data_IF_516279589982
#
_entry.id   IF_516279589982
#
_cell.length_a   1.000
_cell.length_b   1.000
_cell.length_c   1.000
_cell.angle_alpha   90.00
_cell.angle_beta   90.00
_cell.angle_gamma   90.00
#
_symmetry.space_group_name_H-M   'P 1'
#
loop_
_entity.id
_entity.type
_entity.pdbx_description
1 polymer ?
#
# COMPACT_ATOMS: atom_id res chain seq x y z
N UNK A 1 7.70 12.67 37.99
CA UNK A 1 7.58 12.64 36.27
C UNK A 1 7.60 11.52 35.78
N UNK A 2 6.39 11.13 35.90
CA UNK A 2 5.90 9.67 35.48
C UNK A 2 5.79 9.62 33.92
N UNK A 3 6.80 8.61 34.13
CA UNK A 3 6.85 7.98 32.45
C UNK A 3 5.95 7.38 31.79
N UNK A 4 5.17 8.14 30.99
CA UNK A 4 3.71 7.48 30.04
C UNK A 4 4.62 5.95 29.53
N UNK A 5 3.87 5.30 29.73
CA UNK A 5 3.98 4.34 29.31
C UNK A 5 3.06 4.08 28.28
N UNK A 6 3.57 4.07 26.89
CA UNK A 6 2.76 4.05 25.79
C UNK A 6 2.07 2.20 25.72
N UNK A 7 1.09 1.88 25.96
CA UNK A 7 0.37 0.41 25.64
C UNK A 7 -0.16 1.23 24.19
N UNK A 8 0.36 0.39 23.12
CA UNK A 8 0.22 0.90 21.52
C UNK A 8 -0.55 -0.78 20.55
N UNK A 9 -1.17 -0.62 19.50
CA UNK A 9 -1.47 -1.47 18.59
C UNK A 9 -0.07 -1.50 17.81
N UNK A 10 0.57 -2.60 17.18
CA UNK A 10 1.63 -3.14 16.95
C UNK A 10 1.52 -2.60 15.38
N UNK A 11 2.67 -1.53 14.85
CA UNK A 11 3.23 -1.44 13.71
C UNK A 11 4.67 -2.32 13.15
N UNK A 12 4.29 -3.36 12.36
CA UNK A 12 5.41 -3.62 11.52
C UNK A 12 5.87 -3.04 10.87
N UNK A 13 7.47 -2.64 10.96
CA UNK A 13 8.70 -2.41 10.17
C UNK A 13 9.53 -3.21 9.75
N UNK A 14 9.43 -3.71 8.32
CA UNK A 14 10.28 -4.25 7.39
C UNK A 14 11.55 -3.76 7.58
N UNK A 15 12.71 -3.88 7.92
CA UNK A 15 13.93 -3.48 7.56
C UNK A 15 15.28 -4.50 7.32
N UNK A 16 15.96 -4.07 6.41
CA UNK A 16 17.27 -4.75 5.52
C UNK A 16 18.38 -5.18 6.01
N UNK A 17 18.67 -4.36 7.62
CA UNK A 17 19.64 -4.88 8.12
C UNK A 17 19.89 -4.92 9.40
N UNK A 18 20.41 -5.62 10.16
CA UNK A 18 20.65 -5.53 11.91
C UNK A 18 22.28 -5.21 11.60
N UNK A 19 22.54 -4.23 12.20
CA UNK A 19 23.88 -3.75 12.61
C UNK A 19 23.63 -3.00 14.21
N UNK A 20 24.61 -3.96 15.46
CA UNK A 20 24.24 -3.40 16.55
C UNK A 20 25.23 -1.88 16.78
N UNK A 21 24.52 -1.01 16.75
CA UNK A 21 24.76 0.28 16.69
C UNK A 21 24.22 1.27 16.37
N UNK A 22 22.83 1.75 17.19
CA UNK A 22 21.82 2.80 16.74
C UNK A 22 23.20 4.17 16.74
N UNK A 23 22.51 4.98 15.94
CA UNK A 23 23.21 6.56 16.03
C UNK A 23 24.51 6.63 14.96
N UNK A 24 24.91 5.63 13.78
CA UNK A 24 25.54 5.76 13.09
C UNK A 24 25.50 5.80 11.80
N UNK A 25 24.29 5.55 11.28
CA UNK A 25 23.71 4.81 9.68
C UNK A 25 22.90 5.68 9.05
N UNK A 26 22.26 6.78 9.79
CA UNK A 26 20.68 7.25 9.25
C UNK A 26 21.13 8.21 7.91
N UNK A 27 20.44 8.12 6.56
CA UNK A 27 20.92 9.11 5.34
C UNK A 27 20.54 10.51 5.38
N UNK A 28 21.56 11.44 5.94
CA UNK A 28 20.70 12.73 6.12
C UNK A 28 20.59 13.50 4.68
N UNK A 29 19.61 12.37 3.68
CA UNK A 29 19.27 12.71 2.62
C UNK A 29 18.76 14.80 2.63
N UNK A 30 18.51 15.42 1.16
CA UNK A 30 18.10 16.06 1.32
C UNK A 30 16.57 16.58 0.69
N UNK A 31 16.12 15.33 0.45
CA UNK A 31 14.49 15.23 0.24
C UNK A 31 13.77 14.36 0.93
N UNK A 32 12.76 14.38 1.68
CA UNK A 32 11.64 13.44 2.73
C UNK A 32 10.83 13.19 1.81
N UNK A 33 11.15 11.83 1.43
CA UNK A 33 10.09 11.24 0.53
C UNK A 33 8.79 10.04 1.39
N UNK A 34 7.60 10.58 1.78
CA UNK A 34 6.46 10.14 2.19
C UNK A 34 6.25 9.34 0.99
N UNK A 35 6.20 8.04 1.28
CA UNK A 35 5.76 6.58 0.46
C UNK A 35 4.56 5.96 1.11
N UNK A 36 4.85 5.36 1.86
CA UNK A 36 3.79 4.31 2.23
C UNK A 36 3.29 4.85 3.49
N UNK A 37 1.75 4.80 3.40
CA UNK A 37 0.59 5.56 4.97
C UNK A 37 0.12 4.40 5.61
N UNK A 38 0.21 4.47 6.65
CA UNK A 38 -1.28 3.42 7.16
C UNK A 38 -1.89 4.07 8.33
N UNK A 39 -3.45 3.97 8.23
CA UNK A 39 -4.13 4.44 9.83
C UNK A 39 -4.16 3.66 10.46
N UNK A 40 -4.32 4.02 11.75
CA UNK A 40 -4.55 3.47 13.28
C UNK A 40 -4.85 4.17 14.55
N UNK A 41 -4.86 3.57 15.61
CA UNK A 41 -4.93 4.49 16.78
C UNK A 41 -3.79 3.90 17.56
N UNK A 42 -2.65 4.68 17.13
CA UNK A 42 -1.41 4.38 17.68
C UNK A 42 -1.24 4.49 19.26
N UNK A 43 -1.81 5.66 19.67
CA UNK A 43 -1.80 6.22 21.37
C UNK A 43 -3.27 5.61 21.86
N UNK A 44 -3.64 4.84 21.63
CA UNK A 44 -4.99 4.68 22.08
C UNK A 44 -6.01 6.00 22.71
N UNK A 45 -5.75 6.78 22.11
CA UNK A 45 -6.90 7.92 22.22
C UNK A 45 -8.58 7.51 21.94
N UNK A 46 -8.82 6.82 20.77
CA UNK A 46 -9.68 6.77 20.22
C UNK A 46 -10.33 7.53 18.88
N UNK A 47 -8.76 7.86 18.40
CA UNK A 47 -8.83 8.87 17.23
C UNK A 47 -7.88 8.33 16.44
N UNK A 48 -8.21 8.11 14.75
CA UNK A 48 -6.93 7.75 13.84
C UNK A 48 -6.01 8.57 13.73
N UNK A 49 -4.98 7.93 14.28
CA UNK A 49 -3.45 8.28 13.60
C UNK A 49 -2.81 7.74 12.35
N UNK A 50 -1.91 8.22 12.00
CA UNK A 50 -1.48 7.91 11.23
C UNK A 50 0.00 7.31 11.00
N UNK A 51 0.20 6.99 10.13
CA UNK A 51 2.10 5.92 10.31
C UNK A 51 2.88 6.54 8.78
N UNK A 52 3.64 7.17 8.28
CA UNK A 52 3.98 7.43 7.34
C UNK A 52 5.63 6.94 7.58
N UNK A 53 6.01 6.33 6.15
CA UNK A 53 7.27 5.43 5.81
C UNK A 53 7.76 6.87 5.21
N UNK A 54 8.98 7.43 5.33
CA UNK A 54 9.97 8.59 5.09
C UNK A 54 11.26 7.60 4.54
N UNK A 55 11.08 7.04 3.18
CA UNK A 55 12.56 6.65 2.73
C UNK A 55 13.29 7.22 2.65
N UNK A 56 13.33 8.36 2.62
CA UNK A 56 14.77 9.68 2.44
C UNK A 56 15.46 9.83 3.87
N UNK A 57 14.63 9.25 4.96
CA UNK A 57 15.09 9.83 6.02
C UNK A 57 15.82 8.22 6.63
N UNK A 58 14.97 7.16 6.54
CA UNK A 58 15.02 5.86 7.13
C UNK A 58 14.21 6.27 8.47
N UNK A 59 13.38 7.02 8.37
CA UNK A 59 12.60 6.99 9.38
C UNK A 59 10.96 6.66 9.23
N UNK A 60 10.09 6.14 10.35
CA UNK A 60 8.26 6.15 10.39
C UNK A 60 8.21 7.81 11.33
N UNK A 61 6.81 8.02 10.23
CA UNK A 61 6.68 9.50 10.98
C UNK A 61 5.39 9.31 11.77
N UNK A 62 4.77 9.14 13.14
CA UNK A 62 3.17 9.40 12.97
C UNK A 62 2.90 10.88 13.27
N UNK A 63 1.76 10.89 12.68
CA UNK A 63 0.72 11.78 12.96
C UNK A 63 -0.27 11.36 13.56
N UNK A 64 -0.65 12.06 15.08
CA UNK A 64 -1.25 11.93 15.65
C UNK A 64 -2.77 12.78 15.37
N UNK A 65 -3.93 11.98 15.28
CA UNK A 65 -5.05 12.58 14.46
C UNK A 65 -6.15 13.28 16.16
N UNK A 66 -6.65 14.40 15.12
CA UNK A 66 -7.35 14.94 16.01
C UNK A 66 -9.28 14.46 16.29
N UNK A 67 -9.37 13.35 15.76
CA UNK A 67 -10.68 12.99 15.20
C UNK A 67 -11.36 13.87 14.98
N UNK A 68 -11.02 14.90 13.76
CA UNK A 68 -11.72 16.01 13.37
C UNK A 68 -11.08 16.15 11.61
N UNK A 69 -9.89 14.99 11.06
CA UNK A 69 -9.25 14.72 10.52
C UNK A 69 -7.98 15.84 10.19
N UNK A 70 -8.01 16.66 11.49
CA UNK A 70 -6.61 17.29 11.77
C UNK A 70 -5.22 16.55 12.14
N UNK A 71 -4.56 16.84 11.86
CA UNK A 71 -3.00 16.15 12.25
C UNK A 71 -1.72 16.93 12.53
N UNK A 72 -1.10 16.23 13.49
CA UNK A 72 -0.11 16.64 14.63
C UNK A 72 1.70 15.85 13.96
N UNK A 73 2.24 16.13 14.24
CA UNK A 73 3.27 15.12 14.01
C UNK A 73 3.89 14.96 15.08
N UNK A 74 3.35 13.79 15.34
CA UNK A 74 3.51 13.20 16.75
C UNK A 74 5.14 12.37 17.49
N UNK A 75 6.02 12.25 15.90
CA UNK A 75 7.71 12.05 16.35
C UNK A 75 7.93 11.33 15.36
N UNK A 76 9.38 11.06 14.95
CA UNK A 76 10.04 10.31 14.25
C UNK A 76 10.49 8.94 14.71
N UNK A 77 9.99 7.78 14.28
CA UNK A 77 10.80 6.69 14.79
C UNK A 77 11.75 6.05 13.87
N UNK A 78 13.41 6.16 14.29
CA UNK A 78 14.17 5.74 13.83
C UNK A 78 14.14 4.24 12.98
N UNK A 79 14.20 4.13 11.98
CA UNK A 79 14.24 2.87 10.87
C UNK A 79 15.10 2.52 10.98
N UNK A 80 16.07 1.08 10.22
CA UNK A 80 17.45 1.36 9.35
C UNK A 80 17.38 1.28 8.24
N UNK A 81 18.12 1.32 7.54
CA UNK A 81 18.29 1.74 6.10
C UNK A 81 17.08 0.94 5.03
N UNK A 82 16.49 2.01 4.40
CA UNK A 82 15.55 1.36 3.22
C UNK A 82 14.18 0.62 3.84
N UNK A 83 14.26 1.20 4.64
CA UNK A 83 12.32 0.73 5.11
C UNK A 83 11.40 0.97 3.63
N UNK A 84 11.08 -0.20 3.43
CA UNK A 84 10.50 0.33 2.29
C UNK A 84 8.48 -0.16 2.40
N UNK A 85 8.26 -0.66 3.23
CA UNK A 85 6.69 -1.64 3.58
C UNK A 85 6.28 -1.26 4.30
N UNK A 86 5.10 -0.73 5.23
CA UNK A 86 4.62 -0.65 6.48
C UNK A 86 3.05 -1.85 6.47
N UNK A 87 3.01 -2.08 7.83
CA UNK A 87 1.93 -2.99 7.90
C UNK A 87 1.69 -2.92 9.85
N UNK A 88 0.35 -2.80 9.87
CA UNK A 88 -0.29 -3.01 10.97
C UNK A 88 -0.62 -4.34 11.51
N UNK A 89 0.24 -5.14 12.62
CA UNK A 89 -0.80 -6.21 13.22
C UNK A 89 0.32 -6.86 14.13
N UNK A 90 -0.77 -7.26 15.26
CA UNK A 90 -0.11 -8.20 16.21
C UNK A 90 0.68 -9.22 16.35
N UNK A 91 1.93 -9.30 15.75
CA UNK A 91 2.92 -10.20 14.98
C UNK A 91 3.21 -11.22 16.54
N UNK A 92 2.99 -10.62 17.72
CA UNK A 92 3.46 -11.70 18.96
C UNK A 92 1.96 -11.70 19.88
N UNK A 93 1.10 -11.01 19.63
CA UNK A 93 -0.51 -11.27 19.91
C UNK A 93 -0.26 -11.07 21.54
N UNK A 94 0.34 -10.04 21.84
CA UNK A 94 0.30 -9.49 23.05
C UNK A 94 -0.39 -8.45 23.55
N UNK A 95 -0.82 -7.43 22.80
CA UNK A 95 -1.92 -6.63 23.14
C UNK A 95 -0.84 -4.94 23.34
N UNK A 96 0.25 -5.03 23.17
CA UNK A 96 1.28 -4.33 23.35
C UNK A 96 2.15 -3.99 22.47
N UNK A 97 2.83 -2.75 22.61
CA UNK A 97 3.48 -1.52 21.75
C UNK A 97 4.77 -2.53 20.59
N UNK A 98 4.58 -1.87 19.45
CA UNK A 98 5.66 -1.70 18.78
C UNK A 98 6.51 -2.72 18.24
N UNK A 99 6.47 -3.74 17.21
CA UNK A 99 7.48 -4.99 17.36
C UNK A 99 8.21 -4.63 16.15
N UNK A 100 9.38 -4.71 16.07
CA UNK A 100 10.40 -4.86 15.30
C UNK A 100 10.57 -6.60 14.92
N UNK A 101 9.87 -6.89 14.19
CA UNK A 101 10.40 -8.02 13.51
C UNK A 101 11.33 -7.63 11.94
N UNK A 102 12.66 -8.12 12.87
CA UNK A 102 13.47 -8.61 11.72
C UNK A 102 13.10 -9.99 10.61
N UNK A 103 12.82 -9.37 9.44
CA UNK A 103 12.68 -10.70 8.25
C UNK A 103 14.64 -10.99 8.15
N UNK A 104 14.68 -12.46 7.85
CA UNK A 104 15.77 -12.85 7.29
C UNK A 104 16.30 -11.80 6.23
N UNK A 105 17.73 -10.76 6.37
CA UNK A 105 18.84 -10.99 5.37
C UNK A 105 18.40 -10.61 4.08
N UNK A 106 17.82 -10.41 3.43
CA UNK A 106 17.65 -10.20 1.96
C UNK A 106 16.24 -9.63 1.30
N UNK A 107 16.20 -8.43 1.31
CA UNK A 107 15.52 -7.01 1.10
C UNK A 107 16.42 -6.16 -0.26
N UNK A 108 16.93 -6.21 -1.14
CA UNK A 108 17.97 -5.98 -1.83
C UNK A 108 18.17 -4.24 -1.72
N UNK A 109 19.34 -4.22 -2.23
CA UNK A 109 19.74 -2.82 -1.64
C UNK A 109 20.09 -1.84 -2.97
N UNK A 110 19.39 -1.54 -3.94
CA UNK A 110 19.38 -0.82 -5.13
C UNK A 110 18.93 0.27 -5.16
N UNK A 111 17.67 0.22 -4.22
CA UNK A 111 16.37 1.73 -4.70
C UNK A 111 15.07 1.59 -4.70
N UNK A 112 14.80 0.37 -5.35
CA UNK A 112 13.45 0.16 -6.22
C UNK A 112 12.38 -0.35 -4.74
N UNK A 113 11.20 0.34 -4.84
CA UNK A 113 10.01 -0.33 -3.45
C UNK A 113 10.01 -1.82 -3.33
N UNK A 114 10.05 -2.07 -2.39
CA UNK A 114 9.41 -3.56 -1.74
C UNK A 114 8.43 -3.45 -0.97
N UNK A 115 7.22 -3.84 -1.90
CA UNK A 115 6.37 -3.91 -0.75
C UNK A 115 5.97 -5.52 -0.15
N UNK A 116 4.96 -5.27 1.10
CA UNK A 116 5.16 -6.74 1.96
C UNK A 116 3.11 -6.58 2.35
N UNK A 117 2.89 -7.72 2.60
CA UNK A 117 1.96 -7.91 2.88
C UNK A 117 1.91 -9.08 4.27
N UNK A 118 1.33 -8.30 5.66
CA UNK A 118 1.57 -9.28 6.70
C UNK A 118 -0.30 -10.09 6.74
N UNK A 119 -0.18 -11.57 6.64
CA UNK A 119 -1.53 -11.92 6.78
C UNK A 119 -0.88 -13.46 7.23
N UNK A 120 -2.55 -14.02 7.72
CA UNK A 120 -2.09 -15.63 7.73
C UNK A 120 -2.47 -16.28 6.41
N UNK A 121 -1.44 -16.75 6.23
CA UNK A 121 -1.22 -17.43 4.71
C UNK A 121 -1.04 -18.98 4.71
N UNK A 122 -1.09 -19.56 6.14
CA UNK A 122 -1.40 -20.91 6.16
C UNK A 122 -2.33 -21.52 7.24
N UNK A 123 -3.36 -20.03 7.68
CA UNK A 123 -4.42 -20.02 8.62
C UNK A 123 -4.02 -21.13 9.73
N UNK A 124 -2.64 -20.82 10.75
CA UNK A 124 -2.36 -21.23 11.59
C UNK A 124 -2.76 -20.72 12.64
N UNK A 125 -3.38 -18.89 12.48
CA UNK A 125 -3.89 -17.77 13.37
C UNK A 125 -2.88 -16.67 13.38
N UNK A 126 -1.80 -17.35 13.13
CA UNK A 126 -0.30 -16.45 13.06
C UNK A 126 0.34 -15.38 12.02
N UNK A 127 0.59 -14.71 11.73
CA UNK A 127 0.63 -13.33 11.13
C UNK A 127 2.28 -13.71 9.98
N UNK A 128 1.99 -14.38 8.96
CA UNK A 128 3.33 -14.42 8.17
C UNK A 128 3.39 -12.87 6.97
N UNK A 129 4.50 -13.01 6.21
CA UNK A 129 4.97 -11.92 5.34
C UNK A 129 5.04 -12.82 4.33
N UNK A 130 4.41 -11.89 3.54
CA UNK A 130 4.45 -11.59 1.68
C UNK A 130 5.55 -11.24 1.43
N UNK A 131 6.55 -11.09 0.97
CA UNK A 131 7.60 -9.62 0.47
C UNK A 131 8.02 -10.13 -1.44
N UNK A 132 7.47 -8.71 -1.98
CA UNK A 132 8.01 -8.56 -3.41
C UNK A 132 9.96 -9.01 -3.62
N UNK A 133 10.57 -9.78 -4.34
CA UNK A 133 11.66 -9.68 -4.61
C UNK A 133 11.56 -9.45 -5.96
N UNK A 134 11.63 -7.75 -6.48
CA UNK A 134 11.78 -7.54 -7.84
C UNK A 134 12.99 -7.61 -8.57
N UNK A 135 14.23 -7.94 -7.88
CA UNK A 135 15.19 -7.96 -8.80
C UNK A 135 15.87 -8.83 -8.59
N UNK A 136 14.93 -10.44 -7.91
CA UNK A 136 15.58 -11.73 -7.71
C UNK A 136 14.41 -12.24 -8.46
N UNK A 137 13.73 -12.02 -9.30
CA UNK A 137 12.30 -12.61 -9.60
C UNK A 137 12.07 -14.16 -8.96
N UNK A 138 11.35 -13.58 -7.35
CA UNK A 138 10.95 -14.07 -6.30
C UNK A 138 9.88 -13.09 -5.56
N UNK A 139 8.47 -13.84 -5.28
CA UNK A 139 7.84 -13.64 -3.84
C UNK A 139 8.79 -14.79 -2.82
N UNK A 140 8.44 -13.77 -2.09
CA UNK A 140 8.96 -14.47 -0.51
C UNK A 140 8.07 -15.10 0.73
N UNK A 141 7.78 -15.60 1.07
CA UNK A 141 6.65 -16.04 2.51
C UNK A 141 7.22 -16.11 3.38
N UNK A 142 6.93 -15.43 4.36
CA UNK A 142 7.97 -15.91 5.95
C UNK A 142 6.76 -16.21 6.88
N UNK A 143 6.82 -17.44 6.81
CA UNK A 143 5.75 -18.04 7.99
C UNK A 143 6.47 -17.20 9.64
N UNK A 144 5.15 -17.07 10.20
CA UNK A 144 5.79 -16.53 11.62
C UNK A 144 5.16 -17.45 12.78
N UNK A 145 5.94 -17.61 14.00
CA UNK A 145 6.09 -18.20 15.13
C UNK A 145 4.78 -17.46 16.08
N UNK A 146 4.19 -16.54 15.94
CA UNK A 146 3.00 -15.55 16.44
C UNK A 146 3.79 -14.91 17.52
N UNK A 147 4.88 -15.14 17.72
CA UNK A 147 6.07 -14.27 18.68
C UNK A 147 6.77 -13.04 18.52
N UNK A 148 6.49 -12.60 17.11
CA UNK A 148 7.42 -11.76 15.88
C UNK A 148 8.47 -12.70 15.38
N UNK A 149 8.90 -13.91 15.31
CA UNK A 149 9.97 -14.45 14.74
C UNK A 149 9.35 -15.25 13.55
N UNK A 150 10.19 -15.44 12.66
CA UNK A 150 9.91 -16.21 11.37
C UNK A 150 11.00 -17.48 11.41
N UNK A 151 10.60 -18.71 11.80
CA UNK A 151 11.46 -19.51 11.80
C UNK A 151 11.75 -20.13 10.51
N UNK A 152 12.74 -20.46 10.13
CA UNK A 152 13.49 -21.48 8.51
C UNK A 152 13.58 -20.96 7.20
N UNK A 153 14.17 -20.98 6.60
CA UNK A 153 13.96 -20.84 5.18
C UNK A 153 12.66 -20.00 4.63
N UNK A 154 12.56 -18.77 3.99
CA UNK A 154 11.17 -18.63 3.53
C UNK A 154 10.89 -19.72 2.45
N UNK A 155 9.29 -19.55 1.90
CA UNK A 155 9.07 -20.39 0.43
C UNK A 155 9.31 -19.43 -0.54
N UNK A 156 10.18 -20.46 -1.41
CA UNK A 156 9.99 -18.95 -2.17
C UNK A 156 9.40 -19.38 -3.54
N UNK A 157 8.72 -18.65 -4.18
CA UNK A 157 7.87 -18.51 -5.48
C UNK A 157 8.47 -17.66 -6.54
N UNK A 158 8.45 -18.36 -7.73
CA UNK A 158 8.90 -17.90 -8.56
C UNK A 158 7.96 -16.96 -9.15
N UNK A 159 8.14 -15.99 -9.35
CA UNK A 159 7.53 -14.86 -10.10
C UNK A 159 8.45 -13.83 -10.30
N UNK A 160 8.51 -13.42 -11.68
CA UNK A 160 9.49 -12.34 -12.66
C UNK A 160 8.79 -10.94 -12.04
N UNK A 161 10.45 -10.22 -11.28
CA UNK A 161 9.77 -9.05 -11.48
C UNK A 161 8.78 -8.66 -10.94
N UNK A 162 8.41 -9.14 -9.43
CA UNK A 162 7.16 -8.53 -9.23
C UNK A 162 7.21 -7.05 -8.12
N UNK A 163 5.52 -6.50 -8.31
CA UNK A 163 5.86 -5.19 -8.24
C UNK A 163 4.45 -5.17 -7.16
N UNK A 164 3.27 -4.23 -7.61
CA UNK A 164 2.13 -3.98 -6.90
C UNK A 164 1.30 -5.50 -6.44
N UNK A 165 1.15 -5.42 -5.50
CA UNK A 165 0.60 -6.81 -4.18
C UNK A 165 -0.55 -6.57 -3.75
N UNK A 166 -1.41 -7.58 -4.06
CA UNK A 166 -2.87 -7.54 -2.66
C UNK A 166 -3.15 -8.95 -1.89
N UNK A 167 -3.95 -9.26 -1.35
CA UNK A 167 -4.08 -10.49 -0.58
C UNK A 167 -5.43 -10.40 -0.19
N UNK A 168 -6.50 -11.36 -0.90
CA UNK A 168 -7.78 -12.09 -0.49
C UNK A 168 -8.05 -13.37 -0.64
N UNK A 169 -9.17 -13.99 -0.32
CA UNK A 169 -9.94 -14.95 -1.15
C UNK A 169 -10.15 -15.34 -2.47
N UNK A 170 -9.41 -15.53 -3.70
CA UNK A 170 -9.88 -14.78 -4.42
C UNK A 170 -10.64 -16.17 -5.63
N UNK A 171 -10.87 -17.29 -4.91
CA UNK A 171 -11.72 -18.37 -5.48
C UNK A 171 -12.36 -19.23 -4.26
N UNK A 172 -12.76 -18.56 -3.27
CA UNK A 172 -14.17 -18.83 -2.44
C UNK A 172 -14.15 -19.94 -1.53
N UNK A 173 -12.69 -20.23 -0.97
CA UNK A 173 -12.33 -21.56 -0.33
C UNK A 173 -12.28 -21.65 0.92
N UNK A 174 -12.09 -19.92 1.23
CA UNK A 174 -11.94 -19.42 2.53
C UNK A 174 -10.36 -19.76 2.79
N UNK A 175 -9.37 -19.96 1.93
CA UNK A 175 -7.97 -19.95 2.50
C UNK A 175 -7.22 -18.60 1.66
N UNK A 176 -6.29 -17.77 2.10
CA UNK A 176 -5.79 -16.34 1.99
C UNK A 176 -5.10 -16.80 0.67
N UNK A 177 -5.25 -16.17 -0.62
CA UNK A 177 -4.83 -15.96 -2.04
C UNK A 177 -4.15 -14.65 -1.98
N UNK A 178 -3.09 -14.25 -3.13
CA UNK A 178 -2.35 -12.88 -3.64
C UNK A 178 -2.29 -13.29 -5.18
N UNK A 179 -2.57 -11.38 -5.19
CA UNK A 179 -2.61 -11.22 -6.57
C UNK A 179 -1.42 -10.45 -6.65
N UNK A 180 -0.13 -10.69 -7.71
CA UNK A 180 1.07 -9.96 -7.72
C UNK A 180 1.51 -9.60 -9.20
N UNK A 181 1.71 -7.97 -9.26
CA UNK A 181 1.85 -7.38 -10.76
C UNK A 181 3.30 -7.75 -11.10
N UNK A 182 3.45 -8.17 -12.37
CA UNK A 182 4.90 -8.80 -12.99
C UNK A 182 5.14 -7.86 -13.54
N UNK A 183 6.39 -7.01 -13.75
CA UNK A 183 6.85 -6.18 -14.63
C UNK A 183 7.86 -6.52 -15.64
N UNK A 184 7.41 -6.43 -16.92
CA UNK A 184 8.57 -7.09 -17.67
C UNK A 184 8.66 -5.82 -18.82
N UNK A 185 10.55 -6.41 -19.07
CA UNK A 185 10.64 -5.15 -19.87
C UNK A 185 10.69 -4.78 -21.18
N UNK A 186 9.77 -5.97 -22.02
CA UNK A 186 9.35 -5.72 -23.17
C UNK A 186 8.01 -5.24 -23.48
N UNK A 187 7.54 -4.40 -23.96
CA UNK A 187 6.28 -4.04 -24.16
C UNK A 187 5.14 -4.89 -24.26
N UNK A 188 3.90 -4.83 -23.83
CA UNK A 188 2.97 -5.86 -24.09
C UNK A 188 3.24 -7.04 -23.69
N UNK A 189 4.09 -7.34 -22.60
CA UNK A 189 3.90 -8.82 -22.14
C UNK A 189 3.99 -8.92 -20.53
N UNK A 190 3.51 -7.70 -19.96
CA UNK A 190 3.96 -7.55 -18.58
C UNK A 190 2.32 -8.21 -17.90
N UNK A 191 2.10 -8.77 -16.65
CA UNK A 191 1.15 -9.71 -16.32
C UNK A 191 0.82 -9.35 -15.05
N UNK A 192 -0.33 -10.08 -14.41
CA UNK A 192 -0.41 -10.27 -13.37
C UNK A 192 -0.27 -11.67 -12.86
N UNK A 193 0.11 -11.98 -11.41
CA UNK A 193 0.35 -13.83 -11.22
C UNK A 193 -0.59 -13.47 -10.11
N UNK A 194 -1.36 -15.00 -10.26
CA UNK A 194 -2.46 -15.53 -9.05
C UNK A 194 -1.65 -16.29 -8.48
N UNK A 195 -1.71 -16.41 -7.02
CA UNK A 195 -1.38 -17.68 -6.26
C UNK A 195 -2.18 -17.51 -5.41
N UNK A 196 -3.02 -19.05 -5.55
CA UNK A 196 -4.34 -19.35 -5.09
C UNK A 196 -3.75 -20.71 -3.81
N UNK A 197 -4.09 -19.86 -2.49
CA UNK A 197 -3.47 -20.53 -1.26
C UNK A 197 -4.37 -21.65 -1.20
N UNK A 198 -3.50 -22.94 -0.49
CA UNK A 198 -4.16 -24.45 0.14
C UNK A 198 -4.71 -24.32 1.59
N UNK A 199 -4.19 -23.05 1.97
CA UNK A 199 -4.47 -22.78 3.78
C UNK A 199 -3.37 -23.50 4.28
N UNK A 200 -2.49 -24.68 3.53
CA UNK A 200 -1.41 -25.22 4.45
C UNK A 200 -0.12 -24.25 4.36
N UNK A 201 0.29 -23.12 3.78
CA UNK A 201 1.58 -22.70 2.73
C UNK A 201 1.80 -22.55 1.89
N UNK A 202 1.37 -23.58 0.64
CA UNK A 202 1.05 -23.89 0.03
C UNK A 202 0.57 -23.71 -1.59
N UNK A 203 0.89 -22.75 -2.62
CA UNK A 203 0.67 -22.16 -3.44
C UNK A 203 0.10 -22.67 -5.00
N UNK A 204 -0.75 -22.65 -5.53
CA UNK A 204 -0.83 -22.61 -6.82
C UNK A 204 -1.05 -21.44 -7.96
N UNK A 205 -0.34 -21.80 -8.87
CA UNK A 205 -0.09 -20.30 -9.70
C UNK A 205 -0.17 -20.41 -11.09
N UNK A 206 -1.03 -19.26 -11.47
CA UNK A 206 -1.74 -19.18 -12.69
C UNK A 206 -1.09 -17.44 -12.71
N UNK A 207 -1.36 -17.30 -14.48
CA UNK A 207 -1.18 -15.87 -14.84
C UNK A 207 -2.19 -15.30 -16.05
N UNK A 208 -2.53 -14.03 -16.21
CA UNK A 208 -3.02 -13.21 -17.15
C UNK A 208 -2.77 -11.44 -17.50
N UNK A 209 -2.39 -11.64 -18.66
CA UNK A 209 -1.97 -10.61 -19.00
C UNK A 209 -2.66 -9.41 -18.75
N UNK A 210 -1.85 -8.25 -18.71
CA UNK A 210 -2.13 -6.59 -18.27
C UNK A 210 -1.57 -6.29 -19.02
N UNK A 211 -1.48 -4.37 -18.63
CA UNK A 211 -0.98 -3.30 -19.12
C UNK A 211 0.12 -3.35 -19.17
N UNK A 212 1.44 -2.60 -19.66
CA UNK A 212 2.69 -2.84 -18.42
C UNK A 212 2.96 -2.08 -17.50
N UNK A 213 4.11 -2.48 -17.14
CA UNK A 213 4.55 -1.21 -15.41
C UNK A 213 3.46 -1.82 -15.10
N UNK A 214 3.00 -2.77 -13.83
CA UNK A 214 1.48 -2.73 -13.21
C UNK A 214 2.15 -2.17 -12.07
N UNK A 215 1.95 -1.23 -11.60
CA UNK A 215 2.60 -0.71 -10.87
C UNK A 215 1.62 -0.65 -9.33
N UNK A 216 0.70 -1.36 -9.19
CA UNK A 216 -0.66 -1.49 -8.19
C UNK A 216 -1.60 -2.98 -8.70
N UNK A 217 -1.78 -3.04 -7.71
CA UNK A 217 -3.41 -4.52 -7.36
C UNK A 217 -3.76 -4.32 -6.57
N UNK A 218 -5.26 -4.36 -6.74
CA UNK A 218 -6.19 -4.12 -5.47
C UNK A 218 -7.19 -5.31 -5.55
N UNK A 219 -8.14 -5.89 -4.80
CA UNK A 219 -9.18 -6.67 -4.55
C UNK A 219 -10.27 -6.58 -4.33
N UNK A 220 -11.69 -6.40 -4.58
CA UNK A 220 -12.21 -5.92 -4.33
C UNK A 220 -13.62 -6.68 -5.09
N UNK A 221 -14.69 -6.46 -4.68
CA UNK A 221 -16.16 -7.00 -5.72
C UNK A 221 -16.70 -5.93 -7.02
N UNK A 222 -16.14 -5.88 -7.74
CA UNK A 222 -16.61 -4.73 -8.81
C UNK A 222 -17.93 -5.06 -9.38
N UNK A 223 -18.25 -6.10 -9.24
CA UNK A 223 -19.58 -5.93 -9.80
C UNK A 223 -20.65 -6.91 -8.96
N UNK A 224 -20.39 -6.60 -7.71
CA UNK A 224 -21.35 -7.13 -6.64
C UNK A 224 -22.01 -8.21 -6.78
N UNK A 225 -21.37 -9.07 -6.86
CA UNK A 225 -21.99 -10.80 -7.29
C UNK A 225 -20.83 -11.84 -6.30
N UNK A 226 -20.73 -10.88 -5.11
CA UNK A 226 -19.83 -11.83 -3.75
C UNK A 226 -18.52 -12.40 -4.46
N UNK A 227 -18.13 -12.41 -5.66
CA UNK A 227 -16.90 -12.95 -5.87
C UNK A 227 -15.72 -11.94 -6.12
N UNK A 228 -14.94 -11.92 -5.50
CA UNK A 228 -13.18 -11.01 -5.71
C UNK A 228 -12.88 -10.94 -7.29
N UNK A 229 -12.86 -9.58 -7.30
CA UNK A 229 -12.68 -9.04 -8.74
C UNK A 229 -10.93 -8.67 -8.40
N UNK A 230 -10.59 -8.10 -9.59
CA UNK A 230 -9.54 -7.14 -8.98
C UNK A 230 -9.06 -5.61 -10.08
N UNK A 231 -7.96 -5.10 -9.49
CA UNK A 231 -7.94 -3.50 -10.22
C UNK A 231 -6.56 -3.47 -9.97
N UNK A 232 -6.10 -3.56 -11.43
CA UNK A 232 -4.56 -3.02 -11.39
C UNK A 232 -4.26 -1.96 -12.34
N UNK A 233 -3.54 -1.37 -12.05
CA UNK A 233 -3.18 0.66 -12.27
C UNK A 233 -1.42 0.18 -12.95
N UNK A 234 -1.07 0.89 -13.77
CA UNK A 234 0.23 0.95 -14.18
C UNK A 234 -0.01 2.03 -15.43
N UNK A 235 1.83 2.04 -15.43
CA UNK A 235 1.98 3.51 -16.09
C UNK A 235 3.05 2.79 -17.53
N UNK A 236 2.68 3.21 -19.04
CA UNK A 236 3.52 2.84 -20.20
C UNK A 236 5.14 3.82 -19.41
N UNK A 237 6.51 3.22 -20.09
CA UNK A 237 7.30 3.77 -20.01
C UNK A 237 7.49 5.08 -20.81
N UNK A 238 8.18 5.85 -20.47
CA UNK A 238 8.88 7.47 -21.24
C UNK A 238 7.26 8.42 -21.02
N UNK A 239 6.53 8.35 -19.99
CA UNK A 239 6.23 9.52 -20.42
C UNK A 239 4.58 9.67 -21.01
N UNK A 240 4.13 8.84 -21.64
CA UNK A 240 3.68 8.98 -22.55
C UNK A 240 2.07 8.78 -22.47
N UNK A 241 1.02 8.54 -22.98
CA UNK A 241 -0.87 8.85 -22.83
C UNK A 241 -1.07 7.25 -22.10
N UNK A 242 0.08 6.42 -21.35
CA UNK A 242 -0.18 4.69 -20.88
C UNK A 242 -0.72 4.99 -19.04
N UNK A 243 -0.62 5.87 -18.57
CA UNK A 243 -1.06 5.67 -17.29
C UNK A 243 -2.62 4.82 -17.65
N UNK A 244 -2.69 4.02 -16.69
CA UNK A 244 -4.10 3.10 -16.97
C UNK A 244 -4.55 2.71 -15.55
N UNK A 245 -5.70 2.57 -15.46
CA UNK A 245 -6.36 1.52 -14.97
C UNK A 245 -7.32 0.16 -15.47
N UNK A 246 -7.21 -0.99 -15.18
CA UNK A 246 -7.76 -1.79 -15.76
C UNK A 246 -8.25 -2.59 -14.41
N UNK A 247 -9.83 -3.24 -15.09
CA UNK A 247 -10.61 -4.04 -13.97
C UNK A 247 -10.91 -5.19 -14.73
N UNK A 248 -10.82 -6.77 -13.95
CA UNK A 248 -10.74 -7.57 -14.09
C UNK A 248 -11.59 -8.59 -13.79
N UNK A 249 -12.87 -9.38 -14.07
CA UNK A 249 -13.83 -10.05 -13.37
C UNK A 249 -13.74 -11.23 -12.86
N UNK A 250 -13.35 -11.74 -11.79
CA UNK A 250 -13.48 -13.40 -11.29
C UNK A 250 -14.89 -14.14 -11.86
N UNK A 251 -14.33 -15.11 -11.54
CA UNK A 251 -15.13 -16.52 -11.58
C UNK A 251 -15.40 -17.50 -10.29
N UNK A 252 -14.67 -16.90 -9.58
CA UNK A 252 -15.34 -17.82 -8.25
C UNK A 252 -13.67 -18.98 -8.44
N UNK A 253 -12.58 -18.90 -9.31
CA UNK A 253 -11.69 -20.10 -8.70
C UNK A 253 -10.67 -19.97 -9.40
N UNK A 254 -10.34 -18.28 -9.23
CA UNK A 254 -8.89 -17.55 -9.26
C UNK A 254 -8.70 -17.44 -11.13
N UNK A 255 -9.43 -17.47 -11.78
CA UNK A 255 -9.81 -16.80 -13.19
C UNK A 255 -10.19 -16.03 -13.58
N UNK A 256 -9.49 -14.89 -14.32
CA UNK A 256 -9.92 -13.15 -14.51
C UNK A 256 -9.88 -13.12 -15.43
N UNK A 257 -10.89 -12.27 -16.19
CA UNK A 257 -10.93 -11.58 -17.47
C UNK A 257 -11.31 -10.22 -17.13
N UNK A 258 -10.71 -9.46 -18.52
CA UNK A 258 -10.61 -7.92 -18.24
C UNK A 258 -12.26 -7.59 -18.79
N UNK A 259 -12.57 -6.74 -17.75
CA UNK A 259 -13.74 -5.90 -17.71
C UNK A 259 -13.39 -4.54 -18.27
N UNK A 260 -13.03 -3.83 -17.99
CA UNK A 260 -11.87 -2.65 -18.72
C UNK A 260 -10.80 -2.10 -18.51
N UNK A 261 -10.52 -1.08 -19.35
CA UNK A 261 -9.47 -0.40 -18.93
C UNK A 261 -9.44 0.84 -19.53
N UNK A 262 -9.43 1.87 -18.74
CA UNK A 262 -9.30 3.12 -18.45
C UNK A 262 -8.15 3.94 -18.99
N UNK A 263 -7.71 4.69 -19.80
CA UNK A 263 -6.82 5.36 -19.92
C UNK A 263 -6.60 7.01 -19.51
N UNK A 264 -5.93 6.97 -18.58
CA UNK A 264 -6.04 8.13 -17.36
C UNK A 264 -4.94 9.24 -17.89
N UNK A 265 -4.09 8.84 -19.02
CA UNK A 265 -3.47 9.89 -19.44
C UNK A 265 -1.71 9.74 -19.70
N UNK A 266 -1.28 10.80 -19.81
CA UNK A 266 -0.04 10.87 -19.59
C UNK A 266 0.71 11.10 -17.95
N UNK A 267 1.75 10.47 -17.98
CA UNK A 267 2.27 10.38 -16.28
C UNK A 267 2.88 9.45 -16.01
N UNK A 268 3.38 9.15 -14.91
CA UNK A 268 4.05 7.80 -13.87
C UNK A 268 3.52 7.40 -13.31
N UNK A 269 2.92 6.55 -13.02
CA UNK A 269 1.89 5.84 -11.64
C UNK A 269 3.26 5.37 -11.02
N UNK A 270 3.85 6.21 -9.95
CA UNK A 270 4.51 5.16 -8.82
C UNK A 270 4.19 4.85 -7.46
N UNK A 271 3.39 5.07 -7.21
CA UNK A 271 2.71 4.94 -5.83
C UNK A 271 1.39 3.94 -6.00
N UNK A 272 0.35 3.97 -4.95
CA UNK A 272 -0.51 3.16 -4.93
C UNK A 272 -2.27 3.57 -5.13
N UNK A 273 -2.81 2.84 -5.56
CA UNK A 273 -4.30 3.17 -5.65
C UNK A 273 -5.26 2.93 -4.74
N UNK A 274 -6.41 3.45 -4.31
CA UNK A 274 -7.55 3.10 -3.36
C UNK A 274 -8.42 2.59 -3.99
N UNK A 275 -9.13 1.99 -3.13
CA UNK A 275 -10.55 1.41 -3.69
C UNK A 275 -11.66 1.47 -2.40
N UNK A 276 -12.32 1.84 -2.62
CA UNK A 276 -13.73 2.21 -1.59
C UNK A 276 -15.05 2.55 -2.83
N UNK A 277 -16.28 2.87 -1.78
CA UNK A 277 -17.79 3.17 -1.97
C UNK A 277 -17.53 4.35 -1.77
N UNK A 278 -16.80 5.63 -2.60
CA UNK A 278 -16.90 6.86 -1.79
C UNK A 278 -17.71 7.61 -2.10
N UNK A 279 -18.79 7.64 -3.12
CA UNK A 279 -20.07 8.10 -2.61
C UNK A 279 -21.16 7.12 -2.10
N UNK A 280 -21.34 6.51 -1.40
CA UNK A 280 -22.07 5.26 -0.54
C UNK A 280 -23.25 4.79 -1.85
N UNK A 281 -23.03 4.31 -2.99
CA UNK A 281 -23.95 4.15 -4.06
C UNK A 281 -23.91 2.55 -3.94
N UNK A 282 -22.88 2.01 -3.18
CA UNK A 282 -23.18 0.55 -2.93
C UNK A 282 -22.04 -0.47 -3.87
N UNK A 283 -21.19 0.84 -4.83
CA UNK A 283 -20.29 -0.21 -5.50
C UNK A 283 -18.97 0.44 -5.53
N UNK A 284 -17.97 -0.44 -5.97
CA UNK A 284 -16.43 0.05 -5.30
C UNK A 284 -15.97 1.46 -6.06
N UNK A 285 -15.06 2.19 -6.05
CA UNK A 285 -14.77 3.30 -6.78
C UNK A 285 -13.35 2.79 -6.84
N UNK A 286 -12.28 4.20 -7.65
CA UNK A 286 -11.03 4.08 -7.70
C UNK A 286 -10.67 5.54 -7.61
N UNK A 287 -9.62 5.68 -6.57
CA UNK A 287 -8.76 7.11 -5.63
C UNK A 287 -7.63 6.66 -6.52
N UNK A 288 -7.09 7.37 -7.61
CA UNK A 288 -6.00 7.00 -8.67
C UNK A 288 -4.79 8.29 -8.34
N UNK A 289 -3.74 8.09 -7.35
CA UNK A 289 -2.81 9.14 -7.84
C UNK A 289 -1.83 9.17 -8.77
N UNK A 290 -2.00 10.88 -9.26
CA UNK A 290 -1.45 11.15 -10.62
C UNK A 290 0.37 12.14 -10.06
N UNK A 291 1.06 11.05 -9.88
CA UNK A 291 2.50 11.33 -9.50
C UNK A 291 3.23 12.76 -10.10
N UNK A 292 2.98 12.73 -11.90
CA UNK A 292 3.12 13.18 -12.35
C UNK A 292 3.85 13.02 -13.59
N UNK A 293 4.50 13.88 -14.55
CA UNK A 293 5.70 13.43 -15.42
C UNK A 293 6.73 13.19 -15.63
N UNK A 294 7.77 12.26 -16.05
CA UNK A 294 9.39 11.60 -16.00
C UNK A 294 10.36 13.12 -16.22
N UNK A 295 9.82 14.26 -16.26
CA UNK A 295 10.80 15.70 -16.23
C UNK A 295 10.43 16.35 -15.25
N UNK A 296 11.75 16.58 -14.46
CA UNK A 296 12.32 17.21 -13.57
C UNK A 296 11.38 18.65 -13.07
N UNK A 297 10.86 18.43 -11.94
CA UNK A 297 9.88 19.26 -11.54
C UNK A 297 8.63 19.60 -12.13
N UNK A 298 8.52 18.74 -12.98
CA UNK A 298 6.75 18.38 -13.11
C UNK A 298 5.89 17.44 -12.29
N UNK A 299 5.72 17.76 -11.10
CA UNK A 299 5.01 16.72 -10.29
C UNK A 299 3.55 17.49 -10.94
N UNK A 300 2.59 16.50 -10.12
CA UNK A 300 1.05 16.68 -9.79
C UNK A 300 0.65 16.46 -8.63
N UNK A 301 -0.57 17.45 -8.50
CA UNK A 301 -1.40 17.99 -7.03
C UNK A 301 -2.44 16.69 -7.37
N UNK A 302 -2.96 15.94 -8.16
CA UNK A 302 -4.08 15.70 -8.03
C UNK A 302 -4.51 13.92 -8.05
N UNK A 303 -5.22 13.84 -7.60
CA UNK A 303 -6.07 12.59 -7.20
C UNK A 303 -6.68 12.24 -7.69
N UNK A 304 -7.10 11.76 -8.98
CA UNK A 304 -8.30 11.19 -9.81
C UNK A 304 -9.20 10.10 -9.49
N UNK A 305 -10.26 10.87 -9.01
CA UNK A 305 -11.66 9.87 -8.44
C UNK A 305 -12.18 8.78 -10.05
N UNK A 306 -12.63 7.55 -9.54
CA UNK A 306 -13.50 7.24 -11.20
C UNK A 306 -14.45 6.06 -10.09
N UNK A 307 -15.49 6.42 -10.81
CA UNK A 307 -17.07 5.64 -9.86
C UNK A 307 -16.98 4.35 -10.69
N UNK A 308 -17.45 3.56 -9.83
CA UNK A 308 -18.19 2.33 -10.22
C UNK A 308 -19.12 2.10 -10.79
N UNK A 309 -19.51 1.15 -11.71
CA UNK A 309 -20.99 1.14 -12.32
C UNK A 309 -21.67 0.10 -11.96
N UNK A 310 -20.70 -0.81 -11.17
CA UNK A 310 -21.24 -2.19 -10.23
C UNK A 310 -21.25 -2.77 -11.11
N UNK A 311 -20.65 -3.00 -12.07
CA UNK A 311 -20.54 -4.09 -13.36
C UNK A 311 -19.43 -4.41 -13.63
N UNK A 312 -18.05 -3.78 -13.31
CA UNK A 312 -16.84 -3.75 -13.55
C UNK A 312 -16.22 -2.79 -14.03
N UNK A 313 -17.37 -1.69 -14.29
CA UNK A 313 -16.44 -0.49 -15.42
C UNK A 313 -16.69 0.66 -14.67
N UNK A 314 -15.57 1.51 -14.89
CA UNK A 314 -14.77 2.66 -14.17
C UNK A 314 -15.69 3.95 -15.27
N UNK A 315 -15.88 5.26 -14.17
CA UNK A 315 -16.58 6.32 -15.26
C UNK A 315 -15.84 7.53 -14.85
N UNK A 316 -14.80 8.37 -15.39
CA UNK A 316 -14.31 9.69 -14.81
C UNK A 316 -15.31 10.51 -13.71
N UNK A 317 -14.64 10.57 -12.76
CA UNK A 317 -15.44 11.13 -11.46
C UNK A 317 -14.60 13.02 -11.24
N UNK A 318 -14.50 13.46 -9.78
CA UNK A 318 -13.69 14.31 -9.92
C UNK A 318 -12.17 14.20 -9.55
N UNK A 319 -11.41 15.24 -9.91
CA UNK A 319 -10.22 15.41 -9.55
C UNK A 319 -9.96 15.98 -8.27
N UNK A 320 -9.19 15.56 -7.47
CA UNK A 320 -8.78 15.91 -6.01
C UNK A 320 -7.99 16.97 -5.80
N UNK A 321 -7.48 17.91 -4.73
CA UNK A 321 -6.28 18.65 -5.08
C UNK A 321 -5.44 18.08 -3.94
N UNK A 322 -4.12 18.17 -3.92
CA UNK A 322 -3.36 17.45 -2.75
C UNK A 322 -2.09 18.36 -2.94
N UNK A 323 -0.85 17.33 -2.34
CA UNK A 323 0.29 18.21 -2.36
C UNK A 323 1.15 17.34 -3.77
N UNK A 324 2.28 17.91 -3.95
CA UNK A 324 3.38 18.00 -5.10
C UNK A 324 3.83 16.11 -4.87
N UNK A 325 3.24 15.19 -6.09
CA UNK A 325 3.83 13.97 -6.11
C UNK A 325 3.37 12.83 -5.45
N UNK A 326 1.94 13.47 -5.89
CA UNK A 326 0.63 12.15 -4.93
C UNK A 326 1.48 10.62 -5.20
N UNK A 327 1.78 9.68 -3.85
CA UNK A 327 2.28 8.39 -4.05
C UNK A 327 1.19 7.39 -3.57
N UNK A 328 0.68 7.34 -2.41
CA UNK A 328 0.06 6.34 -2.15
C UNK A 328 -1.39 7.22 -1.31
N UNK A 329 -2.24 6.73 -1.97
CA UNK A 329 -3.48 6.87 -1.43
C UNK A 329 -4.43 5.81 -0.78
N UNK A 330 -5.11 6.10 0.89
CA UNK A 330 -5.88 5.08 1.48
C UNK A 330 -6.78 5.78 1.82
N UNK A 331 -7.93 4.83 1.94
CA UNK A 331 -9.46 4.91 2.28
C UNK A 331 -9.18 4.96 3.92
N UNK A 332 -10.01 5.82 4.73
CA UNK A 332 -10.07 5.96 5.95
C UNK A 332 -10.68 6.62 6.45
N UNK A 333 -11.91 6.63 7.72
CA UNK A 333 -12.57 7.40 8.41
C UNK A 333 -12.00 8.05 9.41
N UNK A 334 -11.14 8.70 9.14
CA UNK A 334 -11.00 9.31 10.28
C UNK A 334 -11.24 10.40 10.81
N UNK A 335 -12.38 10.88 10.95
CA UNK A 335 -13.15 11.57 11.66
C UNK A 335 -14.35 10.79 12.49
N UNK A 336 -14.89 9.58 12.31
CA UNK A 336 -15.40 8.94 13.00
C UNK A 336 -17.07 9.41 12.15
N UNK A 337 -17.06 9.54 11.45
CA UNK A 337 -18.62 10.19 10.36
C UNK A 337 -18.88 8.95 10.27
N UNK A 338 -18.47 7.95 9.49
CA UNK A 338 -19.15 7.19 8.74
C UNK A 338 -18.82 7.06 7.25
N UNK A 339 -18.34 8.12 6.71
CA UNK A 339 -17.58 8.26 5.42
C UNK A 339 -16.28 7.92 5.49
N UNK A 340 -16.39 7.38 4.35
CA UNK A 340 -14.86 6.86 4.14
C UNK A 340 -13.98 8.14 3.74
N UNK A 341 -13.07 8.70 4.21
CA UNK A 341 -12.21 9.93 3.97
C UNK A 341 -10.54 9.22 3.24
N UNK A 342 -9.97 10.42 2.64
CA UNK A 342 -8.65 9.69 1.62
C UNK A 342 -7.29 10.41 2.60
N UNK A 343 -6.60 9.78 2.94
CA UNK A 343 -5.39 9.91 2.99
C UNK A 343 -4.20 9.84 2.37
N UNK A 344 -3.35 11.18 1.80
CA UNK A 344 -2.37 11.46 0.66
C UNK A 344 -0.80 11.07 1.07
N UNK A 345 0.35 10.50 0.61
CA UNK A 345 1.35 10.63 0.42
C UNK A 345 1.47 11.45 -0.56
N UNK A 346 2.20 13.30 -0.12
CA UNK A 346 2.75 13.72 -1.06
C UNK A 346 4.34 13.77 -0.81
N UNK A 347 5.05 12.82 -2.20
CA UNK A 347 6.15 12.83 -1.77
C UNK A 347 7.25 13.91 -1.70
N UNK A 348 7.64 14.86 -3.02
CA UNK A 348 8.29 15.83 -3.36
C UNK A 348 7.92 16.98 -2.21
N UNK A 349 6.91 17.17 -1.70
CA UNK A 349 6.10 18.37 -0.53
C UNK A 349 6.72 17.35 0.98
N UNK A 350 6.99 16.45 0.95
CA UNK A 350 7.10 16.01 2.49
C UNK A 350 5.83 15.69 3.25
N UNK A 351 4.93 15.78 2.71
CA UNK A 351 3.74 16.07 3.49
C UNK A 351 2.50 15.09 3.35
N UNK A 352 1.73 14.65 4.07
CA UNK A 352 0.45 14.20 4.08
C UNK A 352 -0.60 15.01 4.10
N UNK A 353 -1.55 15.05 3.08
CA UNK A 353 -3.00 15.22 2.56
C UNK A 353 -3.81 15.01 3.14
N UNK A 354 -5.15 15.46 3.98
CA UNK A 354 -5.86 14.15 4.58
C UNK A 354 -7.07 15.30 3.73
N UNK A 355 -8.16 14.30 3.08
CA UNK A 355 -9.17 14.86 2.09
C UNK A 355 -10.43 14.17 3.36
N UNK A 356 -11.59 14.96 3.78
CA UNK A 356 -12.89 14.16 4.56
C UNK A 356 -13.82 14.33 2.96
N UNK A 357 -14.12 12.99 3.48
CA UNK A 357 -15.41 12.47 2.37
C UNK A 357 -16.83 13.00 2.69
N UNK A 358 -17.35 13.27 2.20
CA UNK A 358 -19.35 13.54 2.32
C UNK A 358 -20.20 12.37 2.36
N UNK A 359 -19.74 11.25 1.81
CA UNK A 359 -20.32 10.22 1.21
C UNK A 359 -21.14 10.39 0.01
N UNK A 360 -20.63 11.55 -1.06
CA UNK A 360 -21.59 11.65 -2.11
C UNK A 360 -20.81 11.90 -2.92
N UNK A 361 -19.27 11.47 -3.12
CA UNK A 361 -18.16 11.50 -3.90
C UNK A 361 -17.40 12.96 -3.95
N UNK A 362 -17.64 13.81 -2.43
CA UNK A 362 -17.31 15.38 -2.75
C UNK A 362 -16.09 14.85 -1.89
N UNK A 363 -15.15 15.55 -2.10
CA UNK A 363 -14.12 15.53 -0.87
C UNK A 363 -13.61 17.25 -0.47
N UNK A 364 -13.37 16.93 0.68
CA UNK A 364 -12.86 18.53 1.24
C UNK A 364 -11.39 18.78 2.22
N UNK A 365 -10.62 19.33 1.64
CA UNK A 365 -8.71 19.05 2.20
C UNK A 365 -8.92 19.35 3.45
N UNK A 366 -9.26 18.87 4.85
CA UNK A 366 -9.11 19.06 6.33
C UNK A 366 -7.35 19.67 6.56
N UNK A 367 -6.89 19.09 6.21
CA UNK A 367 -5.52 18.98 6.49
C UNK A 367 -4.49 18.98 5.62
N UNK A 368 -3.27 19.59 5.45
CA UNK A 368 -2.00 18.69 4.68
C UNK A 368 -0.67 19.31 5.71
N UNK A 369 0.03 17.98 6.51
CA UNK A 369 0.39 17.66 7.53
C UNK A 369 1.77 17.70 6.62
N UNK A 370 2.93 18.27 7.02
CA UNK A 370 4.46 17.95 7.03
C UNK A 370 5.15 17.02 8.20
N UNK A 371 5.59 15.94 7.18
CA UNK A 371 6.38 14.92 8.19
C UNK A 371 7.63 15.60 8.34
N UNK A 372 8.03 16.56 8.26
CA UNK A 372 8.93 17.03 8.65
C UNK A 372 8.94 17.77 10.01
N UNK A 373 9.84 17.83 11.01
CA UNK A 373 9.92 18.48 11.82
C UNK A 373 10.98 19.70 11.37
N UNK A 374 10.66 21.16 11.83
CA UNK A 374 11.34 21.92 11.58
C UNK A 374 12.94 21.21 12.28
N UNK A 375 13.66 20.74 11.37
CA UNK A 375 15.03 20.73 11.90
C UNK A 375 15.94 22.02 11.98
N UNK A 376 16.50 22.21 13.17
CA UNK A 376 16.83 22.81 13.78
C UNK A 376 18.25 23.36 13.35
#
# INVERSE_FOLDING_TARGET
MKKIQFSALACLIISTTLLPSALANHRTGSIIAPELLLAGDFNQDGNMDLAVNCTGFDVVAILFGDGQGGFTLGGHFPVDTLTKGLQMGDVNRDGGAFHWAAPPTEIDGDGEPVRHLLRDFNNDGRLDILVNGPDDDVCLFYFGDGKGNFPGPPLEEAVTHPFGMDAGDLNGDGNLDAVVGVIESDPGISAATVMLGDGAGGFTISTFSVGDLPSSCKIGDLNNDGIPDIVVAGALPGNTTGNYISTFLGNGRGVFALAQTVQVGPGNLKGDIAIGDFDEDGKLDVAFPVTGLQTPHQHSTEVDLFFGDGHGHLSAGPVLTVGEEPHTVIPVDVNHDGHLDLAVTNRTDGTVTVLLGDGHGNFTTSSTTSVLSPIP
#
